data_IF_579508805626
#
_entry.id   IF_579508805626
#
_cell.length_a   1.000
_cell.length_b   1.000
_cell.length_c   1.000
_cell.angle_alpha   90.00
_cell.angle_beta   90.00
_cell.angle_gamma   90.00
#
_symmetry.space_group_name_H-M   'P 1'
#
loop_
_entity.id
_entity.type
_entity.pdbx_description
1 polymer ?
#
# COMPACT_ATOMS: atom_id res chain seq x y z
N UNK A 1 14.70 -34.95 -53.24
CA UNK A 1 13.51 -34.48 -53.07
C UNK A 1 13.42 -34.35 -51.53
N UNK A 2 13.72 -33.40 -50.84
CA UNK A 2 12.98 -33.30 -49.27
C UNK A 2 12.16 -32.84 -48.88
N UNK A 3 11.62 -33.05 -47.74
CA UNK A 3 10.54 -32.82 -47.00
C UNK A 3 9.86 -34.07 -46.23
N UNK A 4 9.91 -33.98 -44.53
CA UNK A 4 9.37 -32.91 -44.06
C UNK A 4 8.40 -32.79 -43.19
N UNK A 5 7.97 -33.94 -42.47
CA UNK A 5 6.45 -34.06 -41.64
C UNK A 5 6.44 -34.30 -40.41
N UNK A 6 6.72 -32.88 -39.85
CA UNK A 6 5.15 -32.46 -38.69
C UNK A 6 5.36 -33.53 -37.24
N UNK A 7 6.56 -33.00 -36.14
CA UNK A 7 6.08 -33.58 -34.95
C UNK A 7 4.62 -32.90 -34.54
N UNK A 8 3.88 -33.33 -33.60
CA UNK A 8 2.77 -33.06 -32.76
C UNK A 8 3.55 -33.60 -31.41
N UNK A 9 4.19 -32.62 -30.69
CA UNK A 9 4.33 -32.88 -29.45
C UNK A 9 3.40 -31.92 -28.49
N UNK A 10 2.10 -32.51 -27.80
CA UNK A 10 1.91 -32.10 -26.88
C UNK A 10 2.00 -31.71 -26.02
N UNK A 11 2.09 -30.15 -25.69
CA UNK A 11 3.19 -29.81 -24.59
C UNK A 11 1.99 -28.88 -23.81
N UNK A 12 1.69 -29.34 -22.93
CA UNK A 12 1.26 -28.40 -21.36
C UNK A 12 0.40 -27.38 -21.04
N UNK A 13 -0.73 -27.70 -20.18
CA UNK A 13 -1.06 -26.64 -19.70
C UNK A 13 -1.18 -26.82 -17.77
N UNK A 14 -0.07 -26.02 -17.34
CA UNK A 14 -0.47 -26.37 -15.56
C UNK A 14 -0.94 -25.24 -15.28
N UNK A 15 -2.62 -25.06 -14.94
CA UNK A 15 -2.77 -24.05 -13.68
C UNK A 15 -1.94 -22.77 -13.36
N UNK A 16 -2.90 -21.52 -13.79
CA UNK A 16 -2.37 -20.41 -13.39
C UNK A 16 -1.72 -20.23 -12.13
N UNK A 17 -0.51 -19.87 -12.73
CA UNK A 17 -0.31 -18.63 -11.62
C UNK A 17 -0.46 -17.37 -11.73
N UNK A 18 -0.84 -16.79 -10.27
CA UNK A 18 -1.11 -15.16 -10.61
C UNK A 18 -0.37 -14.94 -11.10
N UNK A 19 -0.23 -14.26 -12.51
CA UNK A 19 0.43 -13.33 -13.74
C UNK A 19 0.84 -12.03 -12.77
N UNK A 20 2.21 -12.19 -11.98
CA UNK A 20 2.92 -11.32 -11.60
C UNK A 20 3.19 -10.34 -12.82
N UNK A 21 1.97 -8.83 -12.72
CA UNK A 21 2.47 -8.29 -13.51
C UNK A 21 4.19 -8.07 -14.28
N UNK A 22 4.28 -7.56 -15.20
CA UNK A 22 5.79 -7.16 -16.16
C UNK A 22 6.09 -6.15 -14.87
N UNK A 23 7.54 -6.63 -14.61
CA UNK A 23 8.10 -5.03 -13.53
C UNK A 23 7.98 -3.77 -14.68
N UNK A 24 7.34 -2.86 -13.83
CA UNK A 24 7.32 -1.97 -14.25
C UNK A 24 8.49 -0.68 -14.47
N UNK A 25 8.44 0.07 -15.32
CA UNK A 25 9.58 0.43 -15.88
C UNK A 25 10.57 1.03 -14.66
N UNK A 26 12.16 1.32 -14.53
CA UNK A 26 12.48 1.64 -13.47
C UNK A 26 12.18 2.88 -12.75
N UNK A 27 11.84 4.04 -13.29
CA UNK A 27 10.84 5.35 -13.30
C UNK A 27 9.54 5.11 -12.33
N UNK A 28 8.64 4.49 -13.14
CA UNK A 28 7.68 3.92 -12.44
C UNK A 28 7.50 3.50 -10.98
N UNK A 29 8.38 2.67 -10.79
CA UNK A 29 9.02 1.75 -9.30
C UNK A 29 9.38 3.07 -8.45
N UNK A 30 10.71 3.76 -9.20
CA UNK A 30 11.22 5.19 -8.28
C UNK A 30 9.78 5.97 -7.70
N UNK A 31 8.86 6.14 -8.51
CA UNK A 31 7.81 7.33 -8.32
C UNK A 31 6.60 6.44 -7.58
N UNK A 32 6.36 4.76 -7.51
CA UNK A 32 5.83 4.19 -6.23
C UNK A 32 6.04 4.02 -5.63
N UNK A 33 7.41 4.24 -5.32
CA UNK A 33 8.22 3.88 -3.73
C UNK A 33 8.04 5.71 -2.92
N UNK A 34 8.35 6.41 -3.85
CA UNK A 34 8.21 7.92 -3.12
C UNK A 34 6.87 8.35 -2.84
N UNK A 35 5.59 7.77 -3.64
CA UNK A 35 4.27 8.01 -3.22
C UNK A 35 3.85 7.16 -1.98
N UNK A 36 4.38 5.94 -1.72
CA UNK A 36 4.55 5.12 -0.92
C UNK A 36 5.41 6.16 0.21
N UNK A 37 6.32 6.52 -0.03
CA UNK A 37 6.58 7.38 1.11
C UNK A 37 6.04 8.50 1.37
N UNK A 38 5.55 9.48 0.58
CA UNK A 38 4.80 10.26 1.13
C UNK A 38 3.55 9.72 2.03
N UNK A 39 3.04 8.97 1.70
CA UNK A 39 2.38 8.35 2.44
C UNK A 39 2.10 8.10 3.56
N UNK A 40 3.67 7.05 3.84
CA UNK A 40 3.78 7.24 5.25
C UNK A 40 4.51 8.23 6.39
N UNK A 41 4.57 9.44 5.75
CA UNK A 41 4.80 10.92 6.09
C UNK A 41 3.63 11.27 6.47
N UNK A 42 2.59 11.36 5.80
CA UNK A 42 1.02 11.69 6.30
C UNK A 42 0.56 10.70 7.31
N UNK A 43 0.94 9.71 7.96
CA UNK A 43 0.28 8.92 8.93
C UNK A 43 1.21 9.08 9.78
N UNK A 44 2.60 8.99 9.94
CA UNK A 44 3.22 9.43 10.86
C UNK A 44 2.99 10.61 11.33
N UNK A 45 2.68 11.93 10.61
CA UNK A 45 2.47 12.81 10.63
C UNK A 45 1.40 12.97 11.93
N UNK A 46 -0.10 12.13 11.43
CA UNK A 46 -1.10 12.02 11.99
C UNK A 46 -1.10 11.54 13.30
N UNK A 47 -0.12 10.30 13.70
CA UNK A 47 0.07 9.60 15.07
C UNK A 47 0.70 10.32 15.69
N UNK A 48 1.42 11.57 14.94
CA UNK A 48 2.46 12.44 16.44
C UNK A 48 1.64 13.41 16.92
N UNK A 49 0.31 13.98 15.84
CA UNK A 49 -0.84 14.85 16.26
C UNK A 49 -1.38 14.28 17.11
N UNK A 50 -1.72 13.22 17.07
CA UNK A 50 -2.86 12.49 18.00
C UNK A 50 -2.11 12.30 19.36
N UNK A 51 -0.86 11.63 19.45
CA UNK A 51 0.17 11.59 20.56
C UNK A 51 0.52 13.14 21.48
N UNK A 52 -0.01 14.15 20.91
CA UNK A 52 0.42 15.83 21.34
C UNK A 52 -1.03 16.01 21.62
N UNK A 53 -1.96 15.61 21.27
CA UNK A 53 -3.75 15.92 21.53
C UNK A 53 -3.70 15.37 22.66
N UNK A 54 -3.69 14.19 23.13
CA UNK A 54 -3.82 13.36 24.17
C UNK A 54 -3.43 13.71 25.56
N UNK A 55 -1.85 14.82 24.95
CA UNK A 55 -1.21 15.09 25.97
C UNK A 55 -1.38 16.69 26.27
N UNK A 56 -2.68 17.10 25.34
CA UNK A 56 -2.75 18.53 25.88
C UNK A 56 -3.92 18.79 26.44
N UNK A 57 -3.65 19.95 27.45
CA UNK A 57 -4.47 20.26 28.64
C UNK A 57 -5.60 21.11 28.17
N UNK A 58 -5.74 22.26 26.65
CA UNK A 58 -6.26 22.94 26.45
C UNK A 58 -7.12 21.82 25.19
N UNK A 59 -8.43 21.94 25.40
CA UNK A 59 -9.38 21.18 24.46
C UNK A 59 -9.77 21.89 23.38
N UNK A 60 -9.57 22.63 22.85
CA UNK A 60 -9.37 23.51 21.72
C UNK A 60 -8.40 22.84 20.66
N UNK A 61 -7.19 23.05 21.24
CA UNK A 61 -6.00 22.96 21.11
C UNK A 61 -5.90 20.93 20.68
N UNK A 62 -6.66 20.29 21.39
CA UNK A 62 -6.75 18.91 21.30
C UNK A 62 -7.22 18.72 20.22
N UNK A 63 -8.54 19.57 20.00
CA UNK A 63 -9.25 19.05 18.74
C UNK A 63 -9.11 19.30 17.79
N UNK A 64 -8.63 20.79 17.51
CA UNK A 64 -7.69 21.06 16.56
C UNK A 64 -6.54 19.67 15.92
N UNK A 65 -5.65 19.47 16.66
CA UNK A 65 -4.50 18.70 16.51
C UNK A 65 -5.11 17.42 16.26
N UNK A 66 -6.46 16.83 16.65
CA UNK A 66 -7.16 15.63 16.07
C UNK A 66 -7.85 15.67 14.80
N UNK A 67 -8.69 17.30 14.08
CA UNK A 67 -8.94 16.99 12.84
C UNK A 67 -7.77 17.36 11.74
N UNK A 68 -6.56 18.05 12.23
CA UNK A 68 -5.27 17.42 11.58
C UNK A 68 -5.22 16.53 11.42
N UNK A 69 -4.97 15.40 12.56
CA UNK A 69 -4.75 14.15 12.35
C UNK A 69 -5.17 13.30 11.34
N UNK A 70 -6.69 13.45 11.22
CA UNK A 70 -7.47 13.08 10.30
C UNK A 70 -7.37 13.39 9.21
N UNK A 71 -6.83 15.22 8.55
CA UNK A 71 -7.42 15.39 7.56
C UNK A 71 -5.56 14.56 7.04
N UNK A 72 -4.65 14.24 7.50
CA UNK A 72 -3.26 13.62 7.47
C UNK A 72 -3.43 12.40 6.83
N UNK A 73 -4.52 11.44 7.60
CA UNK A 73 -4.56 10.27 7.54
C UNK A 73 -5.50 9.96 5.94
N UNK A 74 -6.46 10.92 5.65
CA UNK A 74 -7.56 11.42 4.59
C UNK A 74 -6.18 11.08 3.12
N UNK A 75 -5.28 12.10 3.75
CA UNK A 75 -4.27 12.50 2.39
C UNK A 75 -3.62 11.01 2.15
N UNK A 76 -3.39 10.28 3.41
CA UNK A 76 -2.59 8.86 3.05
C UNK A 76 -3.10 8.29 2.21
N UNK A 77 -4.49 7.62 2.87
CA UNK A 77 -5.74 6.62 2.26
C UNK A 77 -5.57 7.29 0.74
N UNK A 78 -5.25 8.50 0.04
CA UNK A 78 -6.20 8.63 -1.30
C UNK A 78 -4.85 8.45 -2.33
N UNK A 79 -3.56 8.46 -1.25
CA UNK A 79 -2.22 7.74 -2.11
C UNK A 79 -2.33 6.25 -2.01
N UNK A 80 -2.60 5.78 -1.04
CA UNK A 80 -2.98 4.23 -1.06
C UNK A 80 -3.62 3.51 -1.97
N UNK A 81 -4.39 4.41 -1.81
CA UNK A 81 -6.17 3.66 -2.73
C UNK A 81 -5.63 3.67 -4.69
N UNK A 82 -4.79 5.24 -4.84
CA UNK A 82 -4.72 5.56 -6.23
C UNK A 82 -2.88 4.43 -6.30
N UNK A 83 -2.58 3.69 -5.33
CA UNK A 83 -1.91 2.47 -5.46
C UNK A 83 -2.00 1.25 -5.64
N UNK A 84 -3.06 1.30 -5.29
CA UNK A 84 -4.01 -0.18 -5.17
C UNK A 84 -3.67 -0.81 -4.20
N UNK A 85 -3.12 0.34 -2.83
CA UNK A 85 -2.42 -0.83 -1.68
C UNK A 85 -3.48 -0.91 -0.52
N UNK A 86 -3.56 -2.01 -0.42
CA UNK A 86 -5.00 -2.23 0.84
C UNK A 86 -4.37 -1.67 2.19
N UNK A 87 -4.83 -1.39 2.88
CA UNK A 87 -4.53 -1.20 4.61
C UNK A 87 -3.99 -2.84 5.04
N UNK A 88 -3.63 -3.50 5.34
CA UNK A 88 -3.79 -4.61 5.92
C UNK A 88 -3.87 -4.10 7.37
N UNK A 89 -5.52 -4.51 8.40
CA UNK A 89 -5.58 -4.29 9.14
C UNK A 89 -4.70 -4.95 10.01
N UNK A 90 -3.80 -4.73 10.69
CA UNK A 90 -2.68 -5.52 11.66
C UNK A 90 -4.63 -5.60 13.01
N UNK A 91 -5.25 -6.83 12.71
CA UNK A 91 -5.70 -7.99 13.88
C UNK A 91 -4.77 -7.29 14.99
N UNK A 92 -5.68 -7.57 16.32
CA UNK A 92 -4.95 -6.91 18.11
C UNK A 92 -4.10 -8.49 17.63
N UNK A 93 -2.57 -8.54 18.13
CA UNK A 93 -1.99 -9.39 18.49
C UNK A 93 -2.50 -10.69 19.09
N UNK A 94 -2.36 -11.90 19.11
CA UNK A 94 -3.89 -12.67 19.65
C UNK A 94 -3.87 -12.93 21.06
N UNK A 95 -5.04 -12.77 21.36
CA UNK A 95 -5.37 -13.22 22.80
C UNK A 95 -5.01 -14.91 22.17
N UNK A 96 -3.54 -15.16 22.86
CA UNK A 96 -3.72 -16.65 22.86
C UNK A 96 -4.01 -16.73 24.95
N UNK A 97 -4.60 -17.77 24.90
CA UNK A 97 -5.08 -18.12 25.95
C UNK A 97 -4.05 -18.86 26.82
#
# INVERSE_FOLDING_TARGET
>A
MTTGGTTTRTSTDPAGTPAVPPPRRPQERLEHVEALRRAATHLATAQFLEGRADRSDNPVLAALLRDRARERRRRAERILVRLGVRPVRRGPPGQRC
#
